data_IF_430309517877
#
_entry.id   IF_430309517877
#
_cell.length_a   1.000
_cell.length_b   1.000
_cell.length_c   1.000
_cell.angle_alpha   90.00
_cell.angle_beta   90.00
_cell.angle_gamma   90.00
#
_symmetry.space_group_name_H-M   'P 1'
#
loop_
_entity.id
_entity.type
_entity.pdbx_description
1 polymer ?
#
# COMPACT_ATOMS: atom_id res chain seq x y z
N UNK A 1 38.60 52.60 3.99
CA UNK A 1 37.37 53.33 4.92
C UNK A 1 36.28 53.47 4.17
N UNK A 2 35.14 53.25 4.52
CA UNK A 2 34.24 53.60 2.79
C UNK A 2 33.22 55.05 3.68
N UNK A 3 33.65 55.83 2.77
CA UNK A 3 33.04 57.66 2.54
C UNK A 3 32.21 57.83 3.62
N UNK A 4 32.25 58.91 4.45
CA UNK A 4 30.95 59.10 5.42
C UNK A 4 29.72 59.41 4.42
N UNK A 5 29.31 59.66 3.14
CA UNK A 5 28.27 59.49 2.67
C UNK A 5 27.71 58.31 1.93
N UNK A 6 28.72 57.36 2.21
CA UNK A 6 28.29 55.83 1.82
C UNK A 6 27.52 55.18 2.92
N UNK A 7 28.03 55.63 4.32
CA UNK A 7 27.78 55.27 5.58
C UNK A 7 26.59 55.58 6.26
N UNK A 8 26.52 56.70 6.06
CA UNK A 8 24.70 57.31 6.01
C UNK A 8 23.74 56.95 5.18
N UNK A 9 23.83 56.73 3.77
CA UNK A 9 22.99 56.04 3.06
C UNK A 9 22.49 54.57 3.65
N UNK A 10 23.65 53.86 3.85
CA UNK A 10 23.21 52.34 4.27
C UNK A 10 22.61 52.46 5.53
N UNK A 11 22.27 53.62 6.81
CA UNK A 11 21.64 53.70 7.54
C UNK A 11 20.07 54.42 7.19
N UNK A 12 20.33 55.28 6.25
CA UNK A 12 18.83 56.01 6.47
C UNK A 12 18.08 55.06 5.06
N UNK A 13 18.64 54.24 4.61
CA UNK A 13 17.55 53.57 3.43
C UNK A 13 16.98 52.64 4.15
N UNK A 14 17.55 51.29 4.75
CA UNK A 14 16.17 50.56 5.63
C UNK A 14 15.34 51.32 6.39
N UNK A 15 15.66 52.57 7.05
CA UNK A 15 15.07 53.30 8.26
C UNK A 15 13.65 53.84 7.13
N UNK A 16 13.95 54.43 5.98
CA UNK A 16 13.05 54.55 5.01
C UNK A 16 12.33 53.66 4.68
N UNK A 17 12.61 52.51 3.90
CA UNK A 17 11.80 51.40 3.71
C UNK A 17 10.70 50.46 4.97
N UNK A 18 11.49 51.11 6.37
CA UNK A 18 10.96 50.01 7.52
C UNK A 18 9.45 51.25 7.59
N UNK A 19 10.21 52.56 7.79
CA UNK A 19 9.13 53.64 7.70
C UNK A 19 7.71 53.27 6.87
N UNK A 20 8.53 53.18 5.56
CA UNK A 20 7.08 52.97 3.94
C UNK A 20 6.67 51.80 4.47
N UNK A 21 6.69 50.67 5.29
CA UNK A 21 6.15 49.13 5.12
C UNK A 21 5.13 49.29 6.79
N UNK A 22 5.50 50.49 7.41
CA UNK A 22 5.06 50.57 8.97
C UNK A 22 3.54 51.88 8.19
N UNK A 23 4.30 52.83 7.44
CA UNK A 23 3.02 53.40 6.87
C UNK A 23 1.95 52.35 6.06
N UNK A 24 2.22 51.55 4.93
CA UNK A 24 1.52 50.93 4.25
C UNK A 24 0.76 50.36 5.00
N UNK A 25 1.28 49.52 6.23
CA UNK A 25 0.64 48.64 6.97
C UNK A 25 -0.43 49.47 7.86
N UNK A 26 -0.46 50.53 8.50
CA UNK A 26 -1.54 51.52 9.17
C UNK A 26 -2.58 51.77 7.84
N UNK A 27 -2.20 52.24 6.35
CA UNK A 27 -3.03 52.90 5.81
C UNK A 27 -3.83 51.42 5.31
N UNK A 28 -3.35 50.09 4.94
CA UNK A 28 -4.06 48.55 4.77
C UNK A 28 -4.92 48.93 5.87
N UNK A 29 -4.46 48.64 7.26
CA UNK A 29 -5.27 48.31 8.33
C UNK A 29 -6.76 49.37 9.07
N UNK A 30 -6.03 50.89 8.29
CA UNK A 30 -6.81 51.30 8.84
C UNK A 30 -8.13 51.61 7.84
N UNK A 31 -7.84 51.43 6.39
CA UNK A 31 -8.85 51.50 5.33
C UNK A 31 -9.70 50.23 5.48
N UNK A 32 -9.60 48.98 5.65
CA UNK A 32 -10.63 47.93 5.81
C UNK A 32 -11.77 48.30 6.23
N UNK A 33 -12.96 48.58 5.99
CA UNK A 33 -13.92 49.14 6.35
C UNK A 33 -14.38 47.70 6.85
N UNK A 34 -14.09 47.94 8.62
CA UNK A 34 -14.50 46.63 10.04
C UNK A 34 -15.89 46.72 9.00
N UNK A 35 -16.50 45.49 8.36
CA UNK A 35 -17.79 45.18 8.62
C UNK A 35 -18.16 44.64 9.93
N UNK A 36 -19.46 45.81 10.51
CA UNK A 36 -19.54 45.63 11.69
C UNK A 36 -20.42 44.11 11.69
N UNK A 37 -20.14 43.42 12.49
CA UNK A 37 -20.72 42.35 12.85
C UNK A 37 -22.11 42.63 13.43
N UNK A 38 -22.91 42.20 12.07
CA UNK A 38 -24.44 41.99 12.35
C UNK A 38 -24.58 41.25 13.52
N UNK A 39 -25.61 42.05 14.15
CA UNK A 39 -25.71 41.65 15.94
C UNK A 39 -26.37 40.92 15.27
N UNK A 40 -26.08 39.05 15.58
CA UNK A 40 -27.23 38.02 15.05
C UNK A 40 -29.06 38.54 15.72
N UNK A 41 -29.50 39.15 14.46
CA UNK A 41 -30.95 38.86 14.30
C UNK A 41 -31.50 37.97 15.38
N UNK A 42 -31.90 37.93 16.84
CA UNK A 42 -32.35 36.26 17.28
C UNK A 42 -33.59 36.02 16.58
N UNK A 43 -33.13 34.67 15.85
CA UNK A 43 -33.61 33.91 15.80
C UNK A 43 -35.05 33.86 16.37
N UNK A 44 -36.63 34.28 16.00
CA UNK A 44 -37.88 33.69 17.09
C UNK A 44 -37.59 32.34 17.47
N UNK A 45 -37.88 32.57 18.80
CA UNK A 45 -37.88 31.34 20.02
C UNK A 45 -38.00 30.18 19.63
N UNK A 46 -39.40 29.73 18.80
CA UNK A 46 -40.45 28.91 18.31
C UNK A 46 -39.98 27.58 17.27
N UNK A 47 -39.16 28.21 16.58
CA UNK A 47 -38.56 27.23 15.33
C UNK A 47 -37.67 26.08 15.60
N UNK A 48 -37.85 25.12 16.77
CA UNK A 48 -36.78 24.56 17.47
C UNK A 48 -36.87 23.21 15.99
N UNK A 49 -36.09 23.07 14.94
CA UNK A 49 -35.75 22.62 13.86
C UNK A 49 -35.75 21.18 14.82
N UNK A 50 -36.49 19.91 14.36
CA UNK A 50 -36.23 18.95 15.02
C UNK A 50 -34.99 18.55 14.76
N UNK A 51 -34.25 18.00 15.89
CA UNK A 51 -32.80 17.27 15.47
C UNK A 51 -32.92 16.12 14.36
N UNK A 52 -31.80 16.21 13.59
CA UNK A 52 -32.32 15.45 11.98
C UNK A 52 -31.93 13.82 12.82
N UNK A 53 -32.32 13.12 12.26
CA UNK A 53 -32.14 11.50 12.80
C UNK A 53 -30.97 11.47 13.13
N UNK A 54 -30.46 9.80 14.09
CA UNK A 54 -29.43 9.40 14.07
C UNK A 54 -28.77 9.26 12.58
N UNK A 55 -29.28 8.12 11.48
CA UNK A 55 -28.82 7.58 10.38
C UNK A 55 -28.10 8.47 9.47
N UNK A 56 -28.94 9.64 9.73
CA UNK A 56 -28.38 11.07 8.70
C UNK A 56 -26.73 11.10 8.99
N UNK A 57 -26.61 11.31 10.23
CA UNK A 57 -25.14 11.15 11.25
C UNK A 57 -24.40 10.15 10.27
N UNK A 58 -24.95 9.26 10.55
CA UNK A 58 -24.06 8.20 10.35
C UNK A 58 -23.64 7.67 8.96
N UNK A 59 -24.90 8.06 7.99
CA UNK A 59 -24.37 8.02 6.59
C UNK A 59 -23.42 9.06 5.90
N UNK A 60 -23.17 10.23 6.76
CA UNK A 60 -22.61 11.38 6.57
C UNK A 60 -21.12 10.92 6.75
N UNK A 61 -20.73 10.36 8.07
CA UNK A 61 -19.75 9.99 8.29
C UNK A 61 -18.98 8.71 7.58
N UNK A 62 -19.89 7.79 7.16
CA UNK A 62 -19.81 6.50 6.01
C UNK A 62 -19.41 7.41 5.04
N UNK A 63 -20.19 8.21 4.41
CA UNK A 63 -20.01 8.74 2.65
C UNK A 63 -18.33 9.54 2.98
N UNK A 64 -18.12 9.97 4.20
CA UNK A 64 -16.57 10.48 4.28
C UNK A 64 -15.76 9.61 4.16
N UNK A 65 -16.20 8.70 4.75
CA UNK A 65 -14.87 7.41 4.91
C UNK A 65 -14.61 6.56 3.98
N UNK A 66 -15.66 6.77 2.70
CA UNK A 66 -15.84 5.77 1.43
C UNK A 66 -15.25 6.74 0.48
N UNK A 67 -15.46 8.19 0.32
CA UNK A 67 -14.67 8.68 -0.12
C UNK A 67 -13.85 10.38 0.12
N UNK A 68 -12.48 9.65 0.80
CA UNK A 68 -11.47 10.69 1.34
C UNK A 68 -11.36 11.97 0.84
N UNK A 69 -11.63 11.75 -0.33
CA UNK A 69 -10.88 13.14 -1.20
C UNK A 69 -12.22 13.90 -1.89
N UNK A 70 -13.54 13.18 -0.85
CA UNK A 70 -14.91 14.46 -1.20
C UNK A 70 -14.74 15.34 -0.29
N UNK A 71 -15.01 16.62 -0.79
CA UNK A 71 -15.00 17.70 0.12
C UNK A 71 -16.91 17.75 1.02
N UNK A 72 -16.94 18.49 2.19
CA UNK A 72 -18.30 18.92 2.59
C UNK A 72 -19.39 19.12 1.41
N UNK A 73 -18.65 19.85 0.66
CA UNK A 73 -19.93 20.22 -0.87
C UNK A 73 -20.50 19.21 -1.67
N UNK A 74 -19.35 18.17 -1.98
CA UNK A 74 -19.93 17.22 -2.62
C UNK A 74 -20.30 16.26 -1.83
N UNK A 75 -20.48 16.11 -0.75
CA UNK A 75 -21.07 14.83 0.00
C UNK A 75 -22.00 15.47 0.52
N UNK A 76 -22.09 16.60 0.70
CA UNK A 76 -24.03 17.05 0.66
C UNK A 76 -24.73 16.82 -0.53
N UNK A 77 -24.11 17.30 -1.55
CA UNK A 77 -24.90 17.18 -2.88
C UNK A 77 -25.28 15.34 -2.80
N UNK A 78 -24.16 14.63 -2.59
CA UNK A 78 -24.46 13.15 -3.03
C UNK A 78 -25.65 12.86 -2.11
N UNK A 79 -25.56 12.95 -0.65
CA UNK A 79 -26.79 12.86 0.35
C UNK A 79 -28.02 13.34 -0.04
N UNK A 80 -27.68 14.91 -0.49
CA UNK A 80 -29.45 15.26 -0.91
C UNK A 80 -30.13 14.70 -2.14
N UNK A 81 -29.23 14.34 -3.17
CA UNK A 81 -29.30 13.33 -4.47
C UNK A 81 -29.88 11.86 -3.99
N UNK A 82 -29.18 11.49 -2.88
CA UNK A 82 -29.45 10.18 -2.85
C UNK A 82 -31.05 9.59 -1.97
N UNK A 83 -31.06 11.36 -1.10
CA UNK A 83 -32.26 10.42 0.12
C UNK A 83 -33.12 11.56 -0.57
N UNK A 84 -33.18 12.00 -1.84
CA UNK A 84 -34.44 13.08 -1.85
C UNK A 84 -36.37 12.56 -1.87
N UNK A 85 -36.23 10.95 -2.43
CA UNK A 85 -37.68 10.21 -2.34
C UNK A 85 -37.81 10.04 -0.59
N UNK A 86 -36.59 10.78 0.20
CA UNK A 86 -37.19 10.53 1.69
C UNK A 86 -37.74 11.78 2.12
N UNK A 87 -37.39 12.65 1.20
CA UNK A 87 -37.76 14.16 2.10
C UNK A 87 -36.61 14.68 2.97
N UNK A 88 -35.54 13.98 2.54
CA UNK A 88 -34.17 14.61 3.98
C UNK A 88 -33.37 15.31 2.92
N UNK A 89 -32.80 16.09 3.35
CA UNK A 89 -32.10 17.27 3.19
C UNK A 89 -30.95 17.57 4.25
N UNK A 90 -29.72 17.88 3.97
CA UNK A 90 -28.74 18.91 4.72
C UNK A 90 -28.01 19.56 4.30
N UNK A 91 -27.69 20.81 5.06
CA UNK A 91 -27.01 21.85 4.84
C UNK A 91 -25.57 21.96 4.91
N UNK A 92 -24.94 22.33 3.92
CA UNK A 92 -23.61 22.78 3.96
C UNK A 92 -22.59 22.62 5.79
N UNK A 93 -23.27 23.47 6.54
CA UNK A 93 -22.63 23.37 7.56
C UNK A 93 -22.82 22.21 8.04
N UNK A 94 -23.48 22.06 8.41
CA UNK A 94 -24.31 20.52 9.18
C UNK A 94 -23.28 19.68 8.82
N UNK A 95 -23.22 19.21 7.33
CA UNK A 95 -22.30 18.28 6.89
C UNK A 95 -20.57 18.89 7.39
N UNK A 96 -20.50 19.92 7.04
CA UNK A 96 -19.04 20.20 7.47
C UNK A 96 -18.74 20.25 9.29
N UNK A 97 -19.46 20.82 10.18
CA UNK A 97 -19.80 20.27 11.27
C UNK A 97 -19.33 18.46 11.74
N UNK A 98 -20.08 17.99 11.01
CA UNK A 98 -20.48 16.25 11.55
C UNK A 98 -18.94 15.66 11.10
N UNK A 99 -18.43 16.14 10.10
CA UNK A 99 -16.73 15.68 9.92
C UNK A 99 -16.05 16.26 10.33
N UNK A 100 -15.92 17.27 11.15
CA UNK A 100 -15.36 17.61 12.17
C UNK A 100 -15.18 16.73 13.70
N UNK A 101 -16.41 16.87 13.66
CA UNK A 101 -16.99 16.30 15.24
C UNK A 101 -16.32 14.84 15.49
N UNK A 102 -16.70 14.11 14.23
CA UNK A 102 -16.67 12.64 14.26
C UNK A 102 -15.21 12.16 12.78
N UNK A 103 -14.34 13.41 13.02
CA UNK A 103 -13.17 12.91 12.46
C UNK A 103 -12.53 11.03 12.88
N UNK A 104 -12.25 11.08 14.29
CA UNK A 104 -12.12 10.18 14.67
C UNK A 104 -12.95 8.84 14.15
N UNK A 105 -13.90 8.76 14.03
CA UNK A 105 -14.67 7.49 13.92
C UNK A 105 -15.23 7.55 12.38
N UNK A 106 -14.80 8.78 11.38
CA UNK A 106 -14.33 8.37 9.67
C UNK A 106 -13.08 7.72 9.88
N UNK A 107 -11.90 7.95 10.18
CA UNK A 107 -10.69 7.54 10.18
C UNK A 107 -10.83 5.57 10.59
N UNK A 108 -11.36 5.60 11.67
CA UNK A 108 -11.73 3.89 12.01
C UNK A 108 -12.67 3.23 11.12
N UNK A 109 -13.59 4.03 10.29
CA UNK A 109 -14.46 3.48 9.34
C UNK A 109 -13.75 3.37 7.93
N UNK A 110 -12.93 4.05 7.71
CA UNK A 110 -11.25 4.16 6.47
C UNK A 110 -10.74 3.34 7.01
N UNK A 111 -10.21 3.08 8.04
CA UNK A 111 -9.12 1.74 8.41
C UNK A 111 -10.15 0.53 8.16
N UNK A 112 -11.05 0.36 8.41
CA UNK A 112 -12.03 -1.06 8.46
C UNK A 112 -11.93 -1.54 6.70
N UNK A 113 -12.46 -0.22 5.79
CA UNK A 113 -12.45 -0.42 4.61
C UNK A 113 -11.60 -0.65 4.01
N UNK A 114 -10.42 -0.15 4.40
CA UNK A 114 -8.93 -0.47 3.75
C UNK A 114 -8.60 -1.70 3.92
N UNK A 115 -8.96 -2.03 5.69
CA UNK A 115 -8.38 -3.55 5.52
C UNK A 115 -9.49 -4.55 5.31
N UNK A 116 -10.19 -3.98 4.16
CA UNK A 116 -10.96 -5.43 3.47
C UNK A 116 -10.29 -6.46 3.55
N UNK A 117 -10.87 -7.81 4.57
CA UNK A 117 -9.93 -8.93 4.50
C UNK A 117 -10.25 -9.67 3.04
N UNK A 118 -9.17 -9.82 2.36
CA UNK A 118 -8.78 -10.39 0.93
C UNK A 118 -8.83 -11.80 1.83
N UNK A 119 -9.89 -12.61 1.72
CA UNK A 119 -9.76 -14.18 1.74
C UNK A 119 -9.06 -14.21 0.78
N UNK A 120 -8.20 -15.57 1.57
CA UNK A 120 -7.31 -16.52 0.69
C UNK A 120 -7.88 -16.63 -0.83
N UNK A 121 -7.39 -16.80 -1.83
CA UNK A 121 -7.94 -17.49 -3.03
C UNK A 121 -7.50 -18.44 -2.82
N UNK A 122 -8.04 -19.60 -3.90
CA UNK A 122 -7.93 -20.92 -3.62
C UNK A 122 -6.13 -20.88 -4.45
N UNK A 123 -5.38 -21.97 -4.27
CA UNK A 123 -4.33 -22.25 -4.79
C UNK A 123 -4.14 -22.30 -6.07
N UNK A 124 -2.98 -22.14 -6.76
CA UNK A 124 -2.80 -22.34 -8.07
C UNK A 124 -4.30 -21.41 -9.05
N UNK A 125 -4.61 -20.02 -9.02
CA UNK A 125 -5.36 -19.73 -9.75
C UNK A 125 -4.69 -18.99 -10.73
N UNK A 126 -3.83 -17.81 -9.43
CA UNK A 126 -3.18 -16.40 -10.16
C UNK A 126 -1.25 -16.80 -9.61
N UNK A 127 -0.23 -17.15 -10.36
CA UNK A 127 1.10 -17.17 -10.00
C UNK A 127 1.27 -15.59 -10.40
N UNK A 128 2.02 -14.85 -9.80
CA UNK A 128 2.68 -13.69 -10.05
C UNK A 128 4.78 -13.88 -9.91
N UNK A 129 4.84 -14.03 -11.14
CA UNK A 129 6.29 -13.42 -11.53
C UNK A 129 6.97 -12.51 -12.14
N UNK A 130 7.84 -12.45 -11.00
CA UNK A 130 8.56 -10.84 -10.98
C UNK A 130 10.28 -11.20 -11.02
N UNK A 131 10.73 -10.00 -11.25
CA UNK A 131 12.36 -10.14 -11.16
C UNK A 131 12.94 -9.50 -10.16
N UNK A 132 13.95 -9.44 -9.66
CA UNK A 132 14.54 -8.32 -8.38
C UNK A 132 16.23 -8.78 -8.59
N UNK A 133 16.85 -7.94 -7.75
CA UNK A 133 18.43 -7.89 -7.85
C UNK A 133 18.96 -7.86 -6.67
N UNK A 134 20.05 -8.29 -6.28
CA UNK A 134 21.24 -8.60 -5.61
C UNK A 134 22.62 -8.16 -5.85
N UNK A 135 23.20 -7.28 -5.63
CA UNK A 135 24.59 -7.01 -5.86
C UNK A 135 25.79 -7.76 -4.78
N UNK A 136 26.33 -8.85 -4.95
CA UNK A 136 27.36 -9.56 -3.97
C UNK A 136 28.69 -8.74 -3.67
N UNK A 137 29.25 -8.91 -2.70
CA UNK A 137 30.63 -8.05 -2.22
C UNK A 137 31.10 -7.69 -3.47
N UNK A 138 31.51 -8.51 -4.24
CA UNK A 138 32.26 -8.33 -5.58
C UNK A 138 31.63 -7.21 -6.54
N UNK A 139 30.73 -6.76 -6.43
CA UNK A 139 29.87 -5.61 -7.22
C UNK A 139 29.52 -6.20 -8.38
N UNK A 140 29.07 -7.87 -8.33
CA UNK A 140 28.63 -8.31 -9.48
C UNK A 140 27.09 -8.30 -9.04
N UNK A 141 26.01 -7.73 -9.94
CA UNK A 141 24.44 -8.11 -10.00
C UNK A 141 23.83 -9.91 -10.28
N UNK A 142 23.78 -9.56 -9.49
CA UNK A 142 22.94 -11.18 -9.54
C UNK A 142 21.12 -10.95 -9.81
N UNK A 143 20.32 -11.53 -10.65
CA UNK A 143 19.05 -11.33 -11.03
C UNK A 143 18.36 -12.63 -10.81
N UNK A 144 17.67 -12.21 -9.37
CA UNK A 144 16.54 -12.74 -8.12
C UNK A 144 15.36 -13.11 -9.12
N UNK A 145 14.86 -14.34 -9.58
CA UNK A 145 13.33 -14.81 -10.09
C UNK A 145 12.59 -15.22 -8.85
N UNK A 146 11.90 -14.67 -8.55
CA UNK A 146 10.76 -15.11 -7.83
C UNK A 146 9.03 -15.36 -8.42
N UNK A 147 8.40 -16.20 -7.94
CA UNK A 147 7.17 -16.82 -7.87
C UNK A 147 6.73 -16.61 -6.81
N UNK A 148 5.07 -16.39 -7.00
CA UNK A 148 4.35 -16.42 -5.63
C UNK A 148 2.74 -16.66 -5.92
N UNK A 149 2.36 -17.81 -5.20
CA UNK A 149 1.14 -17.94 -5.45
C UNK A 149 -0.17 -16.71 -5.10
N UNK A 150 -0.56 -15.95 -5.52
CA UNK A 150 -1.57 -15.02 -5.26
C UNK A 150 -2.39 -15.36 -4.25
N UNK A 151 -3.46 -16.86 -4.16
CA UNK A 151 -4.19 -17.14 -3.08
C UNK A 151 -3.69 -17.28 -1.57
N UNK A 152 -2.31 -18.18 -2.00
CA UNK A 152 -2.15 -18.97 -0.87
C UNK A 152 -0.83 -17.90 -0.19
N UNK A 153 -0.10 -16.65 -0.94
CA UNK A 153 1.00 -16.16 0.09
C UNK A 153 2.03 -17.07 -0.57
N UNK A 154 2.24 -18.35 -0.68
CA UNK A 154 3.18 -19.26 -0.89
C UNK A 154 4.39 -18.95 -1.99
N UNK A 155 5.57 -19.06 -1.51
CA UNK A 155 6.71 -18.76 -2.69
C UNK A 155 6.83 -19.87 -3.36
N UNK A 156 6.67 -19.84 -4.47
CA UNK A 156 6.81 -21.31 -5.43
C UNK A 156 8.21 -21.16 -5.91
N UNK A 157 9.00 -20.23 -6.75
CA UNK A 157 9.90 -20.12 -6.63
C UNK A 157 10.94 -19.17 -6.36
N UNK A 158 12.34 -19.22 -5.79
CA UNK A 158 13.17 -18.26 -5.22
C UNK A 158 14.36 -18.82 -5.97
N UNK A 159 15.03 -17.86 -7.24
CA UNK A 159 16.66 -18.51 -7.05
C UNK A 159 16.89 -17.15 -7.96
N UNK A 160 18.19 -17.47 -7.59
CA UNK A 160 19.35 -16.11 -8.67
C UNK A 160 19.61 -17.14 -9.94
N UNK A 161 19.13 -16.68 -11.26
CA UNK A 161 19.60 -17.06 -12.15
C UNK A 161 20.89 -16.94 -12.55
N UNK A 162 21.27 -17.35 -13.57
CA UNK A 162 22.42 -17.65 -14.05
C UNK A 162 22.62 -16.97 -15.29
N UNK A 163 21.29 -16.62 -16.17
CA UNK A 163 21.36 -15.62 -17.32
C UNK A 163 20.14 -15.13 -17.57
N UNK A 164 19.33 -13.81 -17.68
CA UNK A 164 18.12 -13.34 -18.01
C UNK A 164 17.29 -13.88 -19.05
N UNK A 165 17.78 -15.08 -19.48
CA UNK A 165 17.52 -15.96 -21.31
C UNK A 165 15.73 -16.22 -20.43
N UNK A 166 14.95 -16.39 -21.60
CA UNK A 166 13.65 -17.35 -21.60
C UNK A 166 13.71 -18.52 -21.37
N UNK A 167 14.73 -19.18 -21.83
CA UNK A 167 14.70 -20.74 -21.28
C UNK A 167 15.01 -21.14 -19.84
N UNK A 168 16.33 -20.11 -19.52
CA UNK A 168 16.26 -20.28 -17.78
C UNK A 168 15.32 -19.83 -17.19
N UNK A 169 14.02 -19.08 -17.64
CA UNK A 169 13.01 -18.75 -16.99
C UNK A 169 12.06 -19.89 -16.90
N UNK A 170 11.80 -20.21 -18.06
CA UNK A 170 11.05 -21.23 -18.53
C UNK A 170 10.97 -22.54 -17.79
N UNK A 171 12.87 -23.06 -17.34
CA UNK A 171 13.32 -24.34 -16.56
C UNK A 171 12.84 -24.08 -14.82
N UNK A 172 12.89 -22.85 -14.62
CA UNK A 172 12.71 -22.28 -13.36
C UNK A 172 10.99 -22.29 -12.99
N UNK A 173 10.27 -22.28 -14.18
CA UNK A 173 8.66 -22.07 -14.43
C UNK A 173 8.53 -23.10 -14.03
N UNK A 174 9.00 -24.32 -15.17
CA UNK A 174 8.68 -25.83 -15.14
C UNK A 174 8.97 -26.57 -13.68
N UNK A 175 9.98 -26.50 -12.75
CA UNK A 175 10.48 -27.48 -11.66
C UNK A 175 9.14 -26.63 -10.30
N UNK A 176 8.98 -25.24 -10.78
CA UNK A 176 7.80 -25.02 -9.78
C UNK A 176 6.40 -25.63 -10.14
N UNK A 177 5.99 -25.56 -11.02
CA UNK A 177 5.05 -26.74 -12.01
C UNK A 177 4.89 -27.67 -11.51
N UNK A 178 6.36 -28.41 -11.28
CA UNK A 178 6.09 -29.87 -11.06
C UNK A 178 5.89 -30.20 -10.15
N UNK A 179 6.42 -29.41 -9.25
CA UNK A 179 6.20 -29.81 -6.84
C UNK A 179 5.27 -28.78 -6.36
N UNK A 180 4.46 -28.19 -7.27
CA UNK A 180 3.44 -27.20 -6.70
C UNK A 180 2.32 -27.59 -7.47
N UNK A 181 1.74 -27.70 -9.10
CA UNK A 181 1.04 -27.94 -9.91
C UNK A 181 0.81 -27.05 -11.03
N UNK A 182 0.33 -26.85 -11.84
CA UNK A 182 -0.06 -25.75 -12.97
C UNK A 182 -1.29 -24.50 -12.16
N UNK A 183 -0.30 -23.46 -12.68
CA UNK A 183 -1.68 -22.32 -12.38
C UNK A 183 -2.25 -22.44 -13.29
N UNK A 184 -3.95 -22.03 -13.52
CA UNK A 184 -4.28 -21.29 -14.56
C UNK A 184 -3.87 -19.91 -15.45
N UNK A 185 -2.95 -18.72 -14.39
CA UNK A 185 -2.45 -18.21 -14.63
C UNK A 185 -1.30 -17.33 -13.99
N UNK A 186 -0.84 -17.25 -15.46
CA UNK A 186 1.06 -16.90 -14.74
C UNK A 186 0.46 -15.28 -14.85
N UNK A 187 1.05 -13.95 -14.34
CA UNK A 187 0.72 -12.71 -14.05
C UNK A 187 2.31 -12.03 -14.03
N UNK A 188 3.21 -11.32 -15.20
CA UNK A 188 4.23 -11.03 -15.62
C UNK A 188 3.77 -9.54 -15.29
N UNK A 189 5.41 -8.59 -15.14
CA UNK A 189 5.30 -7.42 -15.97
C UNK A 189 5.64 -7.43 -16.99
N UNK A 190 5.88 -5.94 -17.68
CA UNK A 190 6.18 -6.01 -19.17
C UNK A 190 7.34 -5.99 -19.92
N UNK A 191 8.54 -6.94 -18.74
CA UNK A 191 9.69 -7.07 -19.56
C UNK A 191 9.47 -7.61 -20.78
N UNK A 192 10.82 -7.22 -21.48
CA UNK A 192 10.96 -7.96 -22.89
C UNK A 192 10.79 -9.47 -23.03
N UNK A 193 11.64 -9.97 -21.44
CA UNK A 193 11.70 -11.09 -21.83
C UNK A 193 10.40 -12.39 -21.88
N UNK A 194 8.95 -11.35 -21.15
CA UNK A 194 7.71 -11.87 -21.03
C UNK A 194 7.02 -11.69 -22.06
N UNK A 195 7.42 -10.78 -22.81
CA UNK A 195 6.65 -10.42 -24.20
C UNK A 195 7.28 -11.88 -25.37
N UNK A 196 8.29 -11.97 -25.42
CA UNK A 196 9.05 -12.76 -26.20
C UNK A 196 7.94 -14.03 -26.45
N UNK A 197 7.57 -14.24 -28.52
CA UNK A 197 6.40 -14.91 -28.63
C UNK A 197 6.69 -16.81 -28.12
N UNK A 198 8.51 -17.18 -27.92
CA UNK A 198 8.81 -17.86 -27.22
C UNK A 198 7.97 -18.44 -25.49
N UNK A 199 8.52 -17.51 -25.11
CA UNK A 199 7.28 -17.81 -23.85
C UNK A 199 6.09 -17.95 -24.13
N UNK A 200 5.67 -17.13 -24.67
CA UNK A 200 4.48 -17.12 -24.66
C UNK A 200 3.62 -18.23 -25.50
N UNK A 201 4.40 -18.69 -26.33
CA UNK A 201 3.81 -20.26 -27.06
C UNK A 201 3.96 -20.98 -25.85
N UNK A 202 5.27 -21.20 -25.10
CA UNK A 202 5.42 -22.19 -24.00
C UNK A 202 4.51 -22.23 -22.74
N UNK A 203 3.79 -21.20 -22.45
CA UNK A 203 2.57 -21.39 -21.51
C UNK A 203 1.64 -21.64 -22.37
N UNK A 204 1.62 -20.94 -23.55
CA UNK A 204 0.40 -21.77 -24.42
C UNK A 204 -0.12 -23.58 -24.41
N UNK A 205 1.54 -24.31 -24.37
CA UNK A 205 1.19 -25.17 -24.86
C UNK A 205 1.16 -25.70 -23.39
N UNK A 206 1.38 -25.30 -22.17
CA UNK A 206 1.29 -25.92 -20.78
C UNK A 206 0.03 -25.17 -20.58
N UNK A 207 -1.15 -24.74 -21.48
CA UNK A 207 -2.08 -24.20 -20.97
C UNK A 207 -2.41 -23.00 -20.01
N UNK A 208 -1.42 -22.22 -19.74
CA UNK A 208 -1.42 -21.64 -18.66
C UNK A 208 -1.58 -20.62 -19.87
N UNK A 209 -2.75 -19.25 -19.02
CA UNK A 209 -3.26 -18.16 -19.16
C UNK A 209 -2.04 -17.29 -18.71
N UNK A 210 -1.38 -16.51 -20.34
CA UNK A 210 -0.82 -15.39 -19.42
C UNK A 210 -1.31 -14.36 -19.46
N UNK A 211 -0.98 -13.45 -18.27
CA UNK A 211 -2.02 -11.85 -18.27
C UNK A 211 -0.65 -11.45 -17.58
N UNK A 212 -0.30 -10.20 -18.42
CA UNK A 212 0.53 -9.19 -18.67
C UNK A 212 -0.16 -7.68 -17.52
N UNK A 213 0.33 -7.07 -16.43
CA UNK A 213 0.14 -6.00 -16.12
C UNK A 213 -0.24 -4.91 -17.10
N UNK A 214 -1.08 -4.27 -16.73
CA UNK A 214 -1.57 -2.74 -17.68
C UNK A 214 -0.57 -1.91 -17.19
N UNK A 215 -0.03 -1.15 -18.70
CA UNK A 215 0.54 0.10 -18.02
C UNK A 215 0.15 1.05 -17.14
N UNK A 216 0.97 1.45 -16.40
CA UNK A 216 0.39 2.47 -14.85
C UNK A 216 -0.61 1.92 -13.93
N UNK A 217 -0.63 0.75 -14.40
CA UNK A 217 -1.35 -0.14 -13.08
C UNK A 217 -0.69 -1.09 -12.17
N UNK A 218 0.45 -0.48 -11.34
CA UNK A 218 1.31 -1.39 -10.52
C UNK A 218 0.50 -1.73 -9.45
N UNK A 219 -0.08 -1.23 -8.76
CA UNK A 219 -1.07 -2.47 -7.95
C UNK A 219 -1.75 -3.53 -8.16
N UNK A 220 -1.97 -3.69 -9.97
CA UNK A 220 -2.03 -5.49 -10.02
C UNK A 220 -0.91 -6.64 -9.69
N UNK A 221 0.45 -6.01 -9.45
CA UNK A 221 1.36 -7.08 -9.24
C UNK A 221 2.08 -6.37 -7.48
N UNK A 222 0.94 -5.88 -6.28
CA UNK A 222 1.42 -5.72 -5.21
C UNK A 222 1.47 -6.36 -4.78
N UNK A 223 1.08 -7.62 -5.13
CA UNK A 223 1.07 -8.66 -3.88
C UNK A 223 3.03 -9.31 -3.92
N UNK A 224 3.93 -9.24 -5.17
CA UNK A 224 4.76 -10.32 -5.80
C UNK A 224 6.18 -8.87 -5.12
N UNK A 225 5.66 -7.85 -5.24
CA UNK A 225 6.46 -6.50 -5.45
C UNK A 225 6.51 -6.41 -3.73
N UNK A 226 5.36 -6.45 -2.79
CA UNK A 226 5.54 -7.11 -1.22
C UNK A 226 6.43 -8.01 -0.99
N UNK A 227 6.28 -9.40 -1.68
CA UNK A 227 7.13 -10.13 -1.14
C UNK A 227 8.64 -9.53 -0.98
N UNK A 228 8.71 -9.17 -2.87
CA UNK A 228 9.92 -8.62 -3.08
C UNK A 228 10.64 -7.26 -1.85
N UNK A 229 9.78 -6.55 -1.49
CA UNK A 229 9.38 -5.74 -0.60
C UNK A 229 10.43 -6.54 1.01
N UNK A 230 10.03 -7.27 1.24
CA UNK A 230 10.21 -8.20 2.43
C UNK A 230 11.72 -9.04 2.40
N UNK A 231 11.89 -9.26 1.12
CA UNK A 231 12.89 -10.33 0.40
C UNK A 231 14.52 -8.98 0.66
N UNK A 232 13.63 -8.20 0.25
CA UNK A 232 14.97 -7.14 -0.30
C UNK A 232 15.54 -6.04 1.38
N UNK A 233 14.42 -6.53 2.05
CA UNK A 233 14.76 -5.64 3.09
C UNK A 233 16.10 -6.80 4.43
N UNK A 234 15.58 -7.81 4.07
CA UNK A 234 16.16 -9.29 4.52
C UNK A 234 17.48 -9.25 3.91
N UNK A 235 17.69 -9.02 2.67
CA UNK A 235 19.42 -8.91 1.90
C UNK A 235 19.90 -8.01 1.95
N UNK A 236 19.78 -6.54 2.22
CA UNK A 236 20.28 -5.30 2.48
C UNK A 236 20.99 -5.60 3.67
N UNK A 237 20.69 -6.06 4.92
CA UNK A 237 21.37 -6.50 6.18
C UNK A 237 22.23 -8.48 6.07
N UNK A 238 22.29 -8.82 4.85
CA UNK A 238 22.73 -9.79 4.75
C UNK A 238 24.31 -9.96 3.08
N UNK A 239 25.16 -10.09 3.88
CA UNK A 239 25.82 -10.32 2.99
C UNK A 239 26.28 -11.50 2.07
N UNK A 240 26.56 -10.99 0.34
CA UNK A 240 26.73 -12.53 -0.08
C UNK A 240 28.07 -12.45 -1.28
N UNK A 241 28.52 -13.56 -0.91
CA UNK A 241 29.70 -13.76 -1.73
C UNK A 241 29.98 -13.75 -3.63
N UNK A 242 28.70 -14.72 -3.51
CA UNK A 242 28.65 -15.18 -4.58
C UNK A 242 27.35 -15.87 -5.06
N UNK A 243 26.59 -16.08 -6.38
CA UNK A 243 25.67 -16.81 -6.89
C UNK A 243 25.61 -17.93 -5.63
N UNK A 244 26.04 -18.82 -5.61
CA UNK A 244 25.73 -20.12 -5.01
C UNK A 244 25.39 -19.60 -3.56
N UNK A 245 25.94 -19.22 -2.78
CA UNK A 245 26.07 -18.13 -1.47
C UNK A 245 24.55 -18.04 -1.40
N UNK A 246 24.47 -16.88 -2.53
CA UNK A 246 22.83 -16.23 -2.46
C UNK A 246 21.48 -17.18 -2.83
N UNK A 247 21.91 -18.06 -3.61
CA UNK A 247 20.95 -19.46 -3.60
C UNK A 247 20.86 -20.11 -2.64
N UNK A 248 21.21 -20.32 -1.21
CA UNK A 248 21.72 -21.01 -0.74
C UNK A 248 20.78 -20.31 0.42
N UNK A 249 21.00 -19.20 0.92
CA UNK A 249 20.71 -17.69 1.49
C UNK A 249 19.02 -17.53 0.71
N UNK A 250 18.76 -18.01 -0.62
CA UNK A 250 17.05 -17.91 -1.11
C UNK A 250 16.25 -18.97 -0.82
N UNK A 251 16.90 -19.73 -0.43
CA UNK A 251 16.51 -21.26 0.27
C UNK A 251 15.75 -20.97 1.43
N UNK A 252 16.94 -20.55 2.39
CA UNK A 252 16.51 -20.52 3.59
C UNK A 252 15.53 -19.15 3.64
N UNK A 253 15.63 -17.90 3.08
CA UNK A 253 14.58 -17.16 3.11
C UNK A 253 13.16 -17.75 2.80
N UNK A 254 13.15 -18.71 1.66
CA UNK A 254 11.83 -19.40 1.36
C UNK A 254 11.32 -20.27 2.38
N UNK A 255 12.07 -21.07 3.22
CA UNK A 255 11.37 -22.03 4.54
C UNK A 255 11.05 -20.80 5.29
N UNK A 256 11.82 -19.73 5.74
CA UNK A 256 11.55 -18.90 6.49
C UNK A 256 9.89 -18.50 6.35
N UNK A 257 10.17 -17.54 4.90
CA UNK A 257 8.77 -17.32 4.27
C UNK A 257 7.73 -17.98 4.13
N UNK A 258 7.79 -19.20 4.03
CA UNK A 258 6.61 -20.36 3.98
C UNK A 258 5.84 -20.93 4.93
N UNK A 259 6.72 -20.80 6.38
CA UNK A 259 7.15 -22.16 7.20
C UNK A 259 6.99 -21.61 7.80
N UNK A 260 7.69 -20.47 8.35
CA UNK A 260 7.61 -19.72 9.87
C UNK A 260 7.15 -18.75 9.82
N UNK A 261 7.22 -17.80 9.01
CA UNK A 261 6.09 -16.28 8.97
C UNK A 261 4.96 -16.42 8.98
N UNK A 262 4.43 -15.73 9.97
CA UNK A 262 3.15 -15.20 9.75
C UNK A 262 2.39 -14.22 8.93
N UNK A 263 1.36 -14.42 8.31
CA UNK A 263 0.93 -13.08 7.42
C UNK A 263 0.22 -12.99 7.52
N UNK A 264 -0.24 -11.45 8.32
CA UNK A 264 -1.38 -10.64 8.82
C UNK A 264 -2.54 -11.01 7.66
N UNK A 265 -2.51 -10.92 6.04
CA UNK A 265 -3.42 -10.89 5.66
C UNK A 265 -4.01 -12.62 5.07
N UNK A 266 -3.05 -13.19 5.88
CA UNK A 266 -3.78 -14.63 5.96
C UNK A 266 -4.33 -14.87 7.49
N UNK A 267 -4.56 -13.90 8.13
CA UNK A 267 -5.41 -14.02 9.40
C UNK A 267 -3.79 -14.41 10.38
N UNK A 268 -2.81 -14.36 10.51
CA UNK A 268 -1.83 -14.42 10.99
C UNK A 268 -1.23 -16.18 10.89
N UNK A 269 -2.29 -17.35 9.85
CA UNK A 269 -1.47 -18.17 9.16
C UNK A 269 -0.27 -17.94 8.47
N UNK A 270 0.50 -19.11 8.22
CA UNK A 270 1.71 -18.73 7.32
C UNK A 270 1.33 -19.83 6.13
N UNK A 271 1.70 -19.17 5.42
CA UNK A 271 1.74 -19.80 3.43
C UNK A 271 1.25 -21.18 3.25
N UNK A 272 2.51 -22.34 4.00
CA UNK A 272 1.86 -23.61 4.13
C UNK A 272 1.06 -24.11 4.59
N UNK A 273 -0.18 -23.35 5.34
CA UNK A 273 -0.79 -23.98 6.39
C UNK A 273 -2.07 -23.72 5.29
N UNK A 274 -2.36 -22.36 4.97
CA UNK A 274 -3.45 -21.90 3.50
C UNK A 274 -3.33 -22.66 2.10
N UNK A 275 -1.66 -22.90 1.94
CA UNK A 275 -1.51 -24.31 0.77
C UNK A 275 -2.40 -25.25 0.93
N UNK A 276 -2.10 -26.01 1.74
CA UNK A 276 -2.00 -27.68 2.08
C UNK A 276 -3.73 -27.38 3.02
N UNK A 277 -4.83 -26.03 3.07
CA UNK A 277 -5.98 -26.16 3.87
C UNK A 277 -5.79 -26.75 5.41
N UNK A 278 -4.87 -26.87 6.01
CA UNK A 278 -4.72 -26.68 7.32
C UNK A 278 -5.62 -26.48 8.29
N UNK A 279 -6.59 -27.09 8.94
CA UNK A 279 -7.10 -26.33 9.89
C UNK A 279 -6.25 -26.16 11.66
N UNK A 280 -5.79 -25.22 11.47
CA UNK A 280 -5.14 -24.83 12.68
C UNK A 280 -5.45 -25.49 14.12
N UNK A 281 -6.74 -25.05 14.23
CA UNK A 281 -7.78 -25.18 15.67
C UNK A 281 -7.85 -26.71 15.56
N UNK A 282 -7.17 -27.36 14.91
CA UNK A 282 -7.58 -29.28 15.46
C UNK A 282 -6.19 -29.54 15.19
N UNK A 283 -4.95 -28.59 15.21
CA UNK A 283 -3.50 -29.35 15.63
C UNK A 283 -3.59 -29.48 17.01
N UNK A 284 -3.18 -30.44 17.70
CA UNK A 284 -2.93 -31.33 18.37
C UNK A 284 -1.73 -30.33 18.79
N UNK A 285 -1.12 -30.17 19.99
CA UNK A 285 0.43 -29.63 20.21
C UNK A 285 1.06 -30.66 19.87
N UNK A 286 2.12 -30.11 18.62
CA UNK A 286 2.98 -30.59 18.00
C UNK A 286 4.88 -29.82 18.68
N UNK A 287 5.38 -30.28 19.09
CA UNK A 287 6.74 -29.84 19.50
C UNK A 287 7.16 -28.58 18.06
N UNK A 288 7.29 -27.29 19.16
CA UNK A 288 7.75 -26.62 18.29
C UNK A 288 9.00 -26.20 18.22
N UNK A 289 9.80 -25.66 17.03
CA UNK A 289 11.35 -25.91 16.98
C UNK A 289 11.22 -24.18 16.99
N UNK A 290 12.10 -23.79 17.39
CA UNK A 290 13.21 -22.23 17.06
C UNK A 290 13.66 -22.33 15.70
N UNK A 291 13.41 -21.66 14.83
CA UNK A 291 13.78 -21.73 13.65
C UNK A 291 14.87 -20.37 13.80
N UNK A 292 16.49 -20.26 13.72
CA UNK A 292 16.92 -19.02 13.60
C UNK A 292 18.09 -19.40 12.27
N UNK A 293 17.95 -18.44 11.21
CA UNK A 293 18.88 -18.43 10.18
C UNK A 293 19.53 -16.55 10.31
N UNK A 294 20.67 -16.75 9.15
CA UNK A 294 21.51 -14.97 9.00
C UNK A 294 20.94 -14.77 10.26
N UNK A 295 22.00 -15.21 11.03
CA UNK A 295 23.03 -14.59 12.32
C UNK A 295 21.64 -13.80 12.86
N UNK A 296 20.25 -14.70 13.14
CA UNK A 296 19.16 -13.99 13.38
C UNK A 296 18.44 -12.93 13.00
N UNK A 297 18.31 -13.11 11.84
CA UNK A 297 17.84 -12.04 10.78
C UNK A 297 16.39 -12.71 10.59
N UNK A 298 16.08 -13.67 10.71
CA UNK A 298 15.07 -14.31 10.13
C UNK A 298 14.54 -15.62 11.14
N UNK A 299 14.28 -15.18 12.28
CA UNK A 299 13.78 -16.01 12.97
C UNK A 299 12.17 -16.09 13.41
N UNK A 300 11.82 -17.14 14.36
CA UNK A 300 10.50 -17.50 14.07
C UNK A 300 10.13 -19.14 15.29
N UNK A 301 9.02 -19.21 14.72
CA UNK A 301 8.69 -20.74 15.62
C UNK A 301 8.04 -21.59 14.24
N UNK A 302 8.92 -22.69 14.08
CA UNK A 302 8.17 -23.68 13.06
C UNK A 302 7.72 -25.19 13.78
N UNK A 303 6.26 -25.01 13.24
CA UNK A 303 5.81 -25.77 13.06
C UNK A 303 5.54 -27.00 12.06
N UNK A 304 6.08 -28.28 12.44
CA UNK A 304 5.87 -28.66 11.25
C UNK A 304 4.49 -29.79 11.26
N UNK A 305 3.80 -29.46 9.71
CA UNK A 305 2.84 -30.00 9.76
C UNK A 305 2.27 -31.40 9.70
#
# INVERSE_FOLDING_TARGET
>A
MPSLPVLTLMIILPLLLIGATLLVHRIYYTHIPRYGRRKPVSAPSHLRISAKPEWVRQEIIKLKAQGPELGYRHITMIFNRRYASKDMTVGKTFVSGIIRKYHYDIQVIRQKLKCRKLKAGPKNRIWGLDLTGKTDDQGQLHSILGILDYGTRANIVLTALQNKSTTTLLRALANGIERFGRPQTLRTDNEVMFRSWFFRLSLWLVGIRHQRIEPHCPWQNGRIERFFGTLKHALDHWAVENRDQLNTSLHLFRVWYNHVRPHQHLQGQIPAEVWSHADIRQRRSQKEYWFEVWDGLLTGYYLPS
#
